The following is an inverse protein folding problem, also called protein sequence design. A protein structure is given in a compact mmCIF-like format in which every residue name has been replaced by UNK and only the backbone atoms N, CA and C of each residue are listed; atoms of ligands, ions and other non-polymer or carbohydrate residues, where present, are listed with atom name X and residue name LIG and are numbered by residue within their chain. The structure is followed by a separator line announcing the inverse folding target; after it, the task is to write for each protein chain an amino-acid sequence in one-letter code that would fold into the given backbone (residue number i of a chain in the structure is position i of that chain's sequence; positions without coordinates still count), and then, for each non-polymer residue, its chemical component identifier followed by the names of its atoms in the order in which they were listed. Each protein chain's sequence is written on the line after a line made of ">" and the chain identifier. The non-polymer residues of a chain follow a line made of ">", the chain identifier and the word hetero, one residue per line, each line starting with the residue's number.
data_IF_587040486280
#
_entry.id   IF_587040486280
#
_cell.length_a   1.000
_cell.length_b   1.000
_cell.length_c   1.000
_cell.angle_alpha   90.00
_cell.angle_beta   90.00
_cell.angle_gamma   90.00
#
_symmetry.space_group_name_H-M   'P 1'
#
loop_
_entity.id
_entity.type
_entity.pdbx_description
1 polymer ?
#
# COMPACT_ATOMS: atom_id res chain seq x y z
N UNK A 1 -35.57 8.48 17.08
CA UNK A 1 -35.98 6.94 16.48
C UNK A 1 -34.64 6.52 16.42
N UNK A 2 -34.27 5.70 17.03
CA UNK A 2 -33.18 4.56 17.21
C UNK A 2 -33.24 4.15 15.75
N UNK A 3 -32.05 4.32 14.54
CA UNK A 3 -31.60 3.77 13.53
C UNK A 3 -30.58 3.11 13.49
N UNK A 4 -31.49 1.96 13.76
CA UNK A 4 -30.94 0.33 13.86
C UNK A 4 -29.36 0.45 12.92
N UNK A 5 -28.30 0.11 14.00
CA UNK A 5 -27.24 -0.28 13.82
C UNK A 5 -26.52 -1.52 12.62
N UNK A 6 -28.01 -1.75 11.90
CA UNK A 6 -27.60 -3.38 10.98
C UNK A 6 -27.82 -2.46 9.55
N UNK A 7 -28.01 -1.46 9.33
CA UNK A 7 -28.21 -0.66 8.19
C UNK A 7 -26.75 0.04 7.95
N UNK A 8 -26.12 0.10 8.51
CA UNK A 8 -24.84 0.64 8.48
C UNK A 8 -23.43 -0.25 7.23
N UNK A 9 -24.09 -1.89 7.93
CA UNK A 9 -22.83 -2.57 7.32
C UNK A 9 -23.50 -2.93 5.87
N UNK A 10 -24.60 -3.35 5.70
CA UNK A 10 -24.99 -3.94 4.09
C UNK A 10 -24.52 -2.36 3.42
N UNK A 11 -24.74 -1.29 3.76
CA UNK A 11 -24.51 -0.36 3.03
C UNK A 11 -23.16 0.28 2.91
N UNK A 12 -22.08 -0.09 3.50
CA UNK A 12 -20.66 0.00 3.93
C UNK A 12 -20.32 -1.24 2.80
N UNK A 13 -20.99 -3.20 3.01
CA UNK A 13 -20.53 -3.67 1.65
C UNK A 13 -20.77 -3.38 0.43
N UNK A 14 -22.09 -2.72 -0.02
CA UNK A 14 -22.18 -2.18 -1.20
C UNK A 14 -21.01 -1.07 -1.69
N UNK A 15 -20.52 -0.22 -0.49
CA UNK A 15 -19.58 1.10 -0.94
C UNK A 15 -18.10 0.24 -1.22
N UNK A 16 -17.67 -0.43 -0.62
CA UNK A 16 -17.01 -1.46 -0.28
C UNK A 16 -16.77 -2.14 -1.77
N UNK A 17 -17.98 -3.01 -2.16
CA UNK A 17 -17.83 -3.44 -3.55
C UNK A 17 -17.88 -2.39 -4.98
N UNK A 18 -18.11 -0.88 -4.80
CA UNK A 18 -18.22 -0.44 -5.49
C UNK A 18 -16.44 0.33 -5.70
N UNK A 19 -16.02 0.54 -4.32
CA UNK A 19 -14.59 0.83 -4.36
C UNK A 19 -14.09 -0.84 -5.01
N UNK A 20 -14.02 -1.46 -4.93
CA UNK A 20 -13.02 -2.33 -5.41
C UNK A 20 -13.73 -2.71 -6.97
N UNK A 21 -14.47 -1.95 -7.41
CA UNK A 21 -15.06 -2.71 -8.65
C UNK A 21 -14.34 -1.29 -9.47
N UNK A 22 -14.57 0.13 -9.20
CA UNK A 22 -13.58 1.27 -9.79
C UNK A 22 -11.88 1.38 -9.52
N UNK A 23 -12.00 0.68 -8.34
CA UNK A 23 -10.13 0.47 -8.23
C UNK A 23 -9.55 0.06 -9.48
N UNK A 24 -8.64 0.15 -9.15
CA UNK A 24 -7.36 -0.84 -10.49
C UNK A 24 -6.78 -1.75 -9.62
N UNK A 25 -7.46 -2.82 -9.74
CA UNK A 25 -7.37 -4.23 -8.74
C UNK A 25 -5.74 -4.10 -8.23
N UNK A 26 -4.70 -4.01 -8.29
CA UNK A 26 -3.37 -4.27 -7.88
C UNK A 26 -2.93 -3.02 -6.53
N UNK A 27 -3.81 -2.20 -6.39
CA UNK A 27 -3.94 -1.00 -5.55
C UNK A 27 -4.27 -0.95 -4.26
N UNK A 28 -5.23 -1.80 -4.08
CA UNK A 28 -6.84 -1.61 -3.66
C UNK A 28 -6.43 -2.53 -1.62
N UNK A 29 -6.55 -1.39 -0.99
CA UNK A 29 -6.30 -1.78 0.09
C UNK A 29 -6.87 -3.33 0.36
N UNK A 30 -6.56 -3.96 1.72
CA UNK A 30 -6.91 -5.25 1.91
C UNK A 30 -8.66 -4.95 2.92
N UNK A 31 -8.81 -3.94 3.62
CA UNK A 31 -10.24 -3.88 4.24
C UNK A 31 -10.91 -3.66 3.09
N UNK A 32 -10.65 -3.17 2.32
CA UNK A 32 -11.45 -2.73 0.80
C UNK A 32 -11.68 -4.09 0.21
N UNK A 33 -10.63 -4.84 -0.16
CA UNK A 33 -10.51 -6.22 -1.14
C UNK A 33 -11.46 -6.96 -0.04
N UNK A 34 -11.49 -7.19 1.23
CA UNK A 34 -12.09 -7.94 1.58
C UNK A 34 -13.60 -8.04 2.53
N UNK A 35 -14.07 -6.01 2.26
CA UNK A 35 -15.26 -5.64 2.69
C UNK A 35 -15.08 -4.90 3.95
N UNK A 36 -13.90 -5.21 4.68
CA UNK A 36 -14.08 -4.71 6.30
C UNK A 36 -13.81 -3.40 7.02
N UNK A 37 -13.40 -2.58 5.45
CA UNK A 37 -13.55 -1.30 5.99
C UNK A 37 -14.55 -0.74 6.44
N UNK A 38 -13.86 0.04 7.89
CA UNK A 38 -14.89 0.89 8.64
C UNK A 38 -15.47 2.30 8.17
N UNK A 39 -16.76 2.35 7.32
CA UNK A 39 -17.27 3.66 7.04
C UNK A 39 -17.55 4.83 8.24
N UNK A 40 -17.87 4.46 9.45
CA UNK A 40 -18.53 4.85 10.56
C UNK A 40 -17.95 6.40 10.67
N UNK A 41 -16.17 6.26 10.37
CA UNK A 41 -15.33 7.31 10.24
C UNK A 41 -14.50 7.10 9.01
N UNK A 42 -15.31 6.97 7.81
CA UNK A 42 -14.97 7.43 6.48
C UNK A 42 -13.72 8.18 5.62
N UNK A 43 -13.78 9.09 6.61
CA UNK A 43 -12.73 10.22 5.99
C UNK A 43 -11.42 9.63 6.44
N UNK A 44 -10.57 9.27 7.72
CA UNK A 44 -10.16 8.14 8.15
C UNK A 44 -9.64 6.90 7.51
N UNK A 45 -10.54 6.45 7.50
CA UNK A 45 -10.87 4.65 6.81
C UNK A 45 -10.51 5.25 4.99
N UNK A 46 -10.85 5.90 4.70
CA UNK A 46 -10.67 6.41 2.85
C UNK A 46 -9.14 6.74 2.70
N UNK A 47 -8.71 8.20 3.62
CA UNK A 47 -7.23 8.43 3.87
C UNK A 47 -6.19 6.86 4.22
N UNK A 48 -6.47 6.32 4.84
CA UNK A 48 -5.45 5.10 5.11
C UNK A 48 -5.66 4.11 4.10
N UNK A 49 -6.35 3.52 3.14
CA UNK A 49 -6.69 2.95 2.50
C UNK A 49 -5.48 3.59 0.95
N UNK A 50 -6.33 5.11 0.82
CA UNK A 50 -4.91 5.88 0.25
C UNK A 50 -3.09 5.66 0.53
N UNK A 51 -3.08 5.81 1.80
CA UNK A 51 -1.64 5.95 2.45
C UNK A 51 -1.09 4.21 1.80
N UNK A 52 -1.58 3.29 2.30
CA UNK A 52 -1.61 1.87 1.27
C UNK A 52 -1.41 1.74 -0.30
N UNK A 53 -2.09 2.19 -0.88
CA UNK A 53 -2.08 2.62 -2.44
C UNK A 53 -0.76 3.06 -2.59
N UNK A 54 -0.67 4.34 -1.89
CA UNK A 54 0.20 5.34 -2.35
C UNK A 54 1.55 4.83 -2.17
N UNK A 55 1.94 3.57 -0.80
CA UNK A 55 3.13 2.62 -0.74
C UNK A 55 3.35 1.77 -1.80
N UNK A 56 2.37 1.52 -2.51
CA UNK A 56 2.64 0.83 -3.84
C UNK A 56 3.46 1.22 -4.96
N UNK A 57 2.62 2.64 -5.41
CA UNK A 57 3.57 3.61 -6.23
C UNK A 57 4.72 3.39 -5.73
N UNK A 58 5.01 4.14 -4.60
CA UNK A 58 6.68 4.24 -3.99
C UNK A 58 7.38 3.13 -4.21
N UNK A 59 6.80 1.73 -4.03
CA UNK A 59 7.50 0.65 -4.19
C UNK A 59 8.11 0.89 -6.26
N UNK A 60 7.01 1.03 -6.75
CA UNK A 60 7.50 1.21 -8.17
C UNK A 60 8.04 1.89 -8.78
N UNK A 61 7.99 3.75 -7.90
CA UNK A 61 9.14 3.97 -8.17
C UNK A 61 10.90 3.85 -8.02
N UNK A 62 10.90 3.33 -6.29
CA UNK A 62 12.20 2.69 -5.94
C UNK A 62 12.44 1.51 -6.62
N UNK A 63 12.14 0.61 -7.26
CA UNK A 63 12.25 0.00 -7.70
C UNK A 63 12.96 0.41 -9.55
N UNK A 64 12.41 1.41 -9.76
CA UNK A 64 13.02 1.56 -11.24
C UNK A 64 14.51 2.59 -10.44
N UNK A 65 14.52 2.94 -9.71
CA UNK A 65 15.88 4.07 -8.99
C UNK A 65 16.92 3.41 -8.96
N UNK A 66 18.29 4.45 -9.76
CA UNK A 66 19.55 3.88 -9.43
C UNK A 66 20.21 3.83 -8.07
N UNK A 67 19.52 4.44 -7.45
CA UNK A 67 19.51 4.10 -6.29
C UNK A 67 19.66 3.47 -5.52
N UNK A 68 18.44 2.12 -6.07
CA UNK A 68 18.22 0.74 -5.30
C UNK A 68 18.46 -0.12 -6.17
N UNK A 69 18.77 0.04 -7.30
CA UNK A 69 19.06 -1.20 -8.56
C UNK A 69 20.19 -0.68 -9.41
N UNK A 70 21.30 -1.52 -9.29
CA UNK A 70 22.49 -1.22 -10.39
C UNK A 70 22.34 -0.98 -12.21
N UNK A 71 20.91 -2.24 -12.17
CA UNK A 71 19.83 -2.14 -13.80
C UNK A 71 19.01 -2.61 -13.05
N UNK A 72 17.62 -1.59 -13.18
CA UNK A 72 16.27 -2.18 -12.58
C UNK A 72 15.67 -3.09 -13.31
N UNK A 73 14.83 -4.06 -12.78
CA UNK A 73 14.29 -5.06 -13.88
C UNK A 73 13.18 -4.00 -14.84
N UNK A 74 12.65 -5.21 -15.59
CA UNK A 74 11.64 -4.47 -16.80
C UNK A 74 10.36 -4.32 -15.27
N UNK A 75 9.73 -2.82 -15.93
CA UNK A 75 8.37 -1.99 -15.12
C UNK A 75 7.48 -3.01 -14.56
N UNK A 76 6.65 -3.53 -13.53
CA UNK A 76 5.72 -4.28 -13.32
C UNK A 76 4.92 -3.71 -12.51
N UNK A 77 3.71 -3.73 -12.64
CA UNK A 77 2.74 -3.39 -11.39
C UNK A 77 2.70 -4.74 -10.48
N UNK A 78 2.39 -3.71 -9.24
CA UNK A 78 2.34 -4.66 -8.08
C UNK A 78 1.56 -6.19 -7.93
N UNK A 79 2.00 -7.23 -7.58
CA UNK A 79 1.64 -8.27 -7.85
C UNK A 79 1.48 -9.37 -9.32
N UNK A 80 1.53 -8.55 -10.16
CA UNK A 80 1.47 -8.80 -11.86
C UNK A 80 2.22 -10.52 -11.75
N UNK A 81 2.99 -11.04 -11.18
CA UNK A 81 3.66 -11.68 -11.67
C UNK A 81 3.12 -12.87 -10.39
N UNK A 82 2.73 -12.69 -9.62
CA UNK A 82 2.14 -13.72 -8.32
C UNK A 82 0.70 -13.84 -8.52
N UNK A 83 -0.06 -12.69 -9.44
CA UNK A 83 -1.70 -13.13 -8.90
C UNK A 83 -2.34 -13.07 -10.55
N UNK A 84 -3.49 -13.38 -10.92
CA UNK A 84 -4.02 -13.83 -12.15
C UNK A 84 -5.38 -13.22 -12.25
N UNK A 85 -6.14 -13.45 -10.78
CA UNK A 85 -7.77 -13.15 -10.96
C UNK A 85 -7.77 -12.35 -9.50
N UNK A 86 -9.02 -11.52 -9.61
CA UNK A 86 -9.71 -11.46 -8.46
C UNK A 86 -9.34 -11.75 -6.99
N UNK A 87 -9.62 -13.07 -7.31
CA UNK A 87 -9.72 -14.16 -5.65
C UNK A 87 -8.63 -14.22 -5.45
N UNK A 88 -7.38 -14.79 -6.67
CA UNK A 88 -5.76 -14.95 -5.90
C UNK A 88 -5.19 -13.41 -5.31
N UNK A 89 -5.20 -12.11 -5.41
CA UNK A 89 -4.96 -10.95 -4.84
C UNK A 89 -5.33 -11.11 -3.69
N UNK A 90 -7.00 -11.15 -3.61
CA UNK A 90 -7.28 -11.25 -1.94
C UNK A 90 -6.66 -12.27 -1.47
N UNK A 91 -6.64 -13.42 -1.60
CA UNK A 91 -5.95 -14.43 -1.38
C UNK A 91 -4.41 -13.97 -0.97
N UNK A 92 -3.71 -13.23 -1.81
CA UNK A 92 -2.34 -13.08 -1.50
C UNK A 92 -2.04 -11.79 -0.79
N UNK A 93 -2.93 -10.84 -0.94
CA UNK A 93 -2.72 -9.56 -0.24
C UNK A 93 -3.36 -9.76 1.67
N UNK A 94 -4.50 -10.45 1.82
CA UNK A 94 -5.44 -10.15 2.80
C UNK A 94 -5.15 -11.88 3.33
N UNK A 95 -4.98 -12.79 2.68
CA UNK A 95 -5.21 -14.23 3.71
C UNK A 95 -3.61 -14.34 4.04
N UNK A 96 -2.75 -14.28 2.44
CA UNK A 96 -1.25 -14.58 2.81
C UNK A 96 -0.74 -13.15 3.25
N UNK A 97 -0.93 -11.97 3.29
CA UNK A 97 -0.46 -10.87 4.04
C UNK A 97 0.92 -10.90 3.17
N UNK A 98 0.69 -11.27 2.03
CA UNK A 98 1.88 -10.49 0.98
C UNK A 98 1.95 -9.42 0.55
N UNK A 99 2.80 -8.81 0.13
CA UNK A 99 3.72 -7.40 -0.31
C UNK A 99 4.32 -7.74 -1.41
N UNK A 100 4.33 -6.88 -2.34
CA UNK A 100 5.70 -7.09 -3.29
C UNK A 100 7.25 -6.61 -3.12
N UNK A 101 7.91 -7.47 -3.65
CA UNK A 101 9.75 -7.73 -2.68
C UNK A 101 9.98 -6.76 -3.11
N UNK A 102 11.17 -6.51 -2.38
CA UNK A 102 12.19 -5.28 -2.20
C UNK A 102 13.48 -6.37 -2.67
N UNK A 103 13.78 -6.21 -4.15
CA UNK A 103 15.14 -7.10 -4.76
C UNK A 103 16.43 -6.28 -4.31
N UNK A 104 16.51 -5.06 -3.40
CA UNK A 104 17.56 -4.98 -3.64
C UNK A 104 19.42 -4.96 -4.17
N UNK A 105 19.81 -4.50 -4.80
CA UNK A 105 21.06 -4.31 -5.55
C UNK A 105 22.23 -4.49 -4.26
N UNK A 106 23.05 -5.12 -4.05
CA UNK A 106 23.71 -4.51 -3.00
C UNK A 106 25.11 -3.63 -3.51
N UNK A 107 25.02 -3.78 -4.92
CA UNK A 107 25.93 -2.92 -5.56
C UNK A 107 25.78 -1.41 -6.29
N UNK A 108 24.10 -1.20 -5.60
CA UNK A 108 23.90 0.06 -6.03
C UNK A 108 24.26 1.40 -5.69
N UNK A 109 24.28 2.83 -5.99
CA UNK A 109 24.82 3.58 -5.70
C UNK A 109 24.44 4.21 -4.43
N UNK A 110 22.88 4.33 -4.29
CA UNK A 110 22.35 4.89 -2.98
C UNK A 110 22.80 4.78 -2.01
N UNK A 111 22.97 5.78 -0.62
CA UNK A 111 23.26 5.44 0.44
C UNK A 111 22.56 4.12 1.27
N UNK A 112 22.99 3.24 1.89
CA UNK A 112 22.13 2.08 2.63
C UNK A 112 21.05 2.67 3.77
N UNK A 113 21.54 3.59 4.22
CA UNK A 113 20.90 4.15 5.21
C UNK A 113 19.57 4.94 4.63
N UNK A 114 19.74 5.41 3.46
CA UNK A 114 18.66 6.47 2.63
C UNK A 114 17.47 5.39 2.41
N UNK A 115 18.41 4.20 1.60
CA UNK A 115 17.65 3.13 1.54
C UNK A 115 16.45 2.21 2.35
N UNK A 116 16.95 2.19 3.36
CA UNK A 116 16.45 1.03 4.60
C UNK A 116 15.10 2.02 5.20
N UNK A 117 15.39 3.62 5.39
CA UNK A 117 14.56 4.46 6.08
C UNK A 117 13.60 4.91 4.88
N UNK A 118 13.42 4.53 3.32
CA UNK A 118 12.56 4.82 2.45
C UNK A 118 12.19 3.47 2.41
N UNK A 119 12.56 2.57 2.15
CA UNK A 119 12.02 0.84 2.57
C UNK A 119 11.12 0.75 3.44
N UNK A 120 11.26 1.04 4.87
CA UNK A 120 10.89 0.73 6.50
C UNK A 120 9.84 1.85 6.29
N UNK A 121 9.74 3.23 5.66
CA UNK A 121 8.63 3.83 5.71
C UNK A 121 7.47 3.31 4.25
N UNK A 122 7.74 2.69 3.53
CA UNK A 122 6.85 1.67 2.56
C UNK A 122 6.20 0.88 3.08
N UNK A 123 7.11 0.30 3.95
CA UNK A 123 6.12 -1.08 4.55
C UNK A 123 5.63 -0.37 5.56
N UNK A 124 5.51 0.38 6.29
CA UNK A 124 4.88 0.57 7.50
C UNK A 124 3.65 1.20 6.75
N UNK A 125 3.88 1.98 5.58
CA UNK A 125 2.62 2.37 4.48
C UNK A 125 1.63 1.43 4.51
N UNK A 126 2.19 -0.10 4.07
CA UNK A 126 1.22 -1.25 3.30
C UNK A 126 0.83 -2.04 4.65
N UNK A 127 0.89 -1.63 5.58
CA UNK A 127 0.50 -2.51 6.38
C UNK A 127 -0.90 -3.07 7.02
N UNK A 128 -1.05 -4.62 6.99
CA UNK A 128 -2.88 -5.13 6.95
C UNK A 128 -3.48 -4.46 7.84
N UNK A 129 -3.30 -3.50 8.81
CA UNK A 129 -3.94 -2.94 9.73
C UNK A 129 -3.87 -1.52 9.86
N UNK A 130 -4.98 -0.91 9.23
CA UNK A 130 -5.22 0.61 8.91
C UNK A 130 -4.63 1.52 9.97
N UNK A 131 -4.52 0.99 11.25
CA UNK A 131 -4.51 1.72 12.08
C UNK A 131 -3.05 1.84 12.50
N UNK A 132 -2.28 0.75 12.28
CA UNK A 132 -1.03 0.71 12.40
C UNK A 132 0.15 1.51 11.38
N UNK A 133 -0.89 1.99 10.36
CA UNK A 133 0.02 2.70 9.10
C UNK A 133 0.33 3.97 9.44
N UNK A 134 1.62 3.95 8.70
CA UNK A 134 2.18 5.73 8.70
C UNK A 134 1.19 6.44 8.16
N UNK A 135 0.71 8.11 8.97
CA UNK A 135 0.29 8.94 8.36
C UNK A 135 0.87 9.51 7.29
N UNK A 136 0.19 10.34 6.00
CA UNK A 136 0.94 10.56 4.84
C UNK A 136 1.93 11.41 4.90
N UNK A 137 1.64 12.60 6.26
CA UNK A 137 2.46 13.49 6.64
C UNK A 137 3.96 12.52 7.28
N UNK A 138 3.54 12.00 8.19
CA UNK A 138 4.67 10.96 8.64
C UNK A 138 5.25 10.60 7.49
N UNK A 139 5.17 9.58 6.40
CA UNK A 139 5.73 9.35 5.58
C UNK A 139 6.68 9.84 4.57
N UNK A 140 5.93 11.25 4.27
CA UNK A 140 6.61 12.31 3.90
C UNK A 140 7.69 12.97 4.36
N UNK A 141 7.92 12.72 5.64
CA UNK A 141 8.87 13.68 6.33
C UNK A 141 10.12 13.00 6.58
N UNK A 142 9.84 11.54 7.03
CA UNK A 142 10.65 10.16 6.57
C UNK A 142 11.34 10.48 5.32
N UNK A 143 10.51 10.73 4.09
CA UNK A 143 11.06 10.74 2.95
C UNK A 143 12.35 12.02 2.83
N UNK A 144 11.31 12.84 2.63
CA UNK A 144 12.24 14.48 2.55
C UNK A 144 13.15 13.97 3.83
N UNK A 145 13.16 13.99 4.99
CA UNK A 145 14.44 13.64 5.64
C UNK A 145 16.05 12.70 5.19
N UNK A 146 15.38 11.15 4.46
CA UNK A 146 16.08 10.51 3.98
C UNK A 146 16.72 11.21 2.37
N UNK A 147 16.26 11.57 1.84
CA UNK A 147 16.29 12.87 0.67
C UNK A 147 17.54 13.71 1.12
N UNK A 148 17.68 14.74 1.89
CA UNK A 148 18.78 15.58 2.32
C UNK A 148 19.21 14.88 2.75
N UNK A 149 19.74 13.93 3.39
CA UNK A 149 20.97 12.92 3.77
C UNK A 149 21.27 12.51 2.80
N UNK A 150 20.89 12.57 1.36
CA UNK A 150 21.93 11.43 0.55
C UNK A 150 22.85 12.55 -0.63
N UNK A 151 23.20 14.49 -0.42
CA UNK A 151 23.56 15.13 -1.57
C UNK A 151 24.26 16.03 -0.14
#
# INVERSE_FOLDING_TARGET
>A
MVIDDVTDDVTGNMYAQHLTAEGTPYYVAPEVLDLSINLRHHGEALTQADVYSTSLVLWEIVTQCDGFYVKPPPHSLPYRHDVTTIHDLINHVVVRKKRPDFRFDLKSSGSRGTRDVITNTIIECWDSDEECRLSASCARDRIDFAWKDAW
#
